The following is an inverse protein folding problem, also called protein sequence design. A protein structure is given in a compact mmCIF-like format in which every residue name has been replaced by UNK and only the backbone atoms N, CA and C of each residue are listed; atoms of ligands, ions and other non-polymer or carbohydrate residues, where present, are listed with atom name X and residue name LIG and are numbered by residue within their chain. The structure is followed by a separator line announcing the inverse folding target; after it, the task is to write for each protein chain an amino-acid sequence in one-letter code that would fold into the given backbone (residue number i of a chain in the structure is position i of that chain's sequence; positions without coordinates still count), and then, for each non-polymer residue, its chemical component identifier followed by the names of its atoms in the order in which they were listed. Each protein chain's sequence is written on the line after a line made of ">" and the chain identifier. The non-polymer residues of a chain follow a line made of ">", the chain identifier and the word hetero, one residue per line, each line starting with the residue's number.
data_IF_372579769186
#
_entry.id   IF_372579769186
#
_cell.length_a   1.000
_cell.length_b   1.000
_cell.length_c   1.000
_cell.angle_alpha   90.00
_cell.angle_beta   90.00
_cell.angle_gamma   90.00
#
_symmetry.space_group_name_H-M   'P 1'
#
loop_
_entity.id
_entity.type
_entity.pdbx_description
1 polymer ?
#
# COMPACT_ATOMS: atom_id res chain seq x y z
N UNK A 1 27.06 -8.26 7.34
CA UNK A 1 25.77 -7.79 6.56
C UNK A 1 24.63 -6.57 7.17
N UNK A 2 24.51 -5.58 6.59
CA UNK A 2 24.01 -4.69 7.03
C UNK A 2 23.02 -4.60 7.61
N UNK A 3 22.82 -4.46 9.27
CA UNK A 3 22.01 -4.48 9.97
C UNK A 3 20.18 -4.49 9.18
N UNK A 4 19.37 -5.85 9.28
CA UNK A 4 18.40 -5.71 8.99
C UNK A 4 17.48 -5.09 9.72
N UNK A 5 16.79 -4.48 9.56
CA UNK A 5 15.35 -3.59 10.12
C UNK A 5 15.25 -4.47 10.25
N UNK A 6 13.75 -4.32 11.61
CA UNK A 6 13.24 -4.92 12.68
C UNK A 6 12.33 -5.01 12.16
N UNK A 7 11.32 -5.99 12.36
CA UNK A 7 9.82 -6.29 11.84
C UNK A 7 9.12 -4.94 11.96
N UNK A 8 9.24 -4.53 13.13
CA UNK A 8 8.15 -3.53 13.45
C UNK A 8 8.46 -2.28 12.70
N UNK A 9 10.00 -1.90 12.63
CA UNK A 9 10.70 -0.67 11.58
C UNK A 9 10.17 -1.35 10.40
N UNK A 10 10.50 -2.17 10.10
CA UNK A 10 9.67 -2.61 8.18
C UNK A 10 8.16 -2.23 8.24
N UNK A 11 7.42 -2.44 9.15
CA UNK A 11 6.23 -2.41 8.67
C UNK A 11 5.40 -0.81 8.98
N UNK A 12 6.38 0.05 9.52
CA UNK A 12 6.09 1.42 10.16
C UNK A 12 6.79 1.97 8.55
N UNK A 13 7.81 1.96 8.08
CA UNK A 13 8.38 2.03 6.77
C UNK A 13 7.12 1.89 5.78
N UNK A 14 6.66 0.67 5.70
CA UNK A 14 5.97 0.82 4.80
C UNK A 14 4.43 1.36 4.70
N UNK A 15 4.14 1.58 5.66
CA UNK A 15 3.01 2.41 6.16
C UNK A 15 2.74 3.73 5.72
N UNK A 16 4.37 4.41 6.20
CA UNK A 16 4.73 5.81 5.66
C UNK A 16 4.61 5.73 3.86
N UNK A 17 5.28 4.58 3.55
CA UNK A 17 5.69 4.31 1.91
C UNK A 17 3.66 4.97 1.32
N UNK A 18 2.93 3.92 1.88
CA UNK A 18 1.85 3.79 1.74
C UNK A 18 0.75 4.82 1.99
N UNK A 19 0.57 5.46 3.11
CA UNK A 19 -0.68 6.02 3.71
C UNK A 19 -0.27 7.69 3.36
N UNK A 20 1.55 7.97 3.04
CA UNK A 20 2.28 9.30 3.25
C UNK A 20 2.39 9.38 1.97
N UNK A 21 2.69 8.57 1.23
CA UNK A 21 3.50 8.57 -0.45
C UNK A 21 4.55 9.07 0.14
N UNK A 22 5.23 8.33 1.11
CA UNK A 22 6.75 9.33 0.97
C UNK A 22 8.38 8.73 0.49
N UNK A 23 8.66 9.29 -0.07
CA UNK A 23 9.74 8.79 -1.26
C UNK A 23 10.96 7.56 -0.54
N UNK A 24 11.32 6.46 -1.14
CA UNK A 24 12.46 5.94 -0.32
C UNK A 24 13.50 6.33 0.15
N UNK A 25 13.82 7.40 -0.58
CA UNK A 25 15.03 8.26 0.00
C UNK A 25 15.15 8.95 0.89
N UNK A 26 13.80 9.36 0.77
CA UNK A 26 13.64 10.20 2.35
C UNK A 26 14.09 9.21 3.27
N UNK A 27 12.70 8.38 3.67
CA UNK A 27 12.48 7.27 4.45
C UNK A 27 14.55 6.69 4.79
N UNK A 28 14.84 6.35 3.76
CA UNK A 28 16.39 5.98 4.16
C UNK A 28 17.12 6.94 4.67
N UNK A 29 16.91 8.37 4.49
CA UNK A 29 17.62 9.49 5.34
C UNK A 29 17.21 9.56 6.30
N UNK A 30 15.97 9.28 6.90
CA UNK A 30 15.15 9.12 8.40
C UNK A 30 15.45 8.25 9.12
N UNK A 31 15.92 7.56 8.76
CA UNK A 31 15.76 5.92 9.17
C UNK A 31 17.17 5.25 9.23
N UNK A 32 18.44 6.42 8.75
CA UNK A 32 19.59 6.25 8.75
C UNK A 32 20.31 5.18 8.30
N UNK A 33 19.71 4.71 7.41
CA UNK A 33 20.00 3.34 6.23
C UNK A 33 19.75 3.48 4.99
N UNK A 34 20.34 2.60 3.93
CA UNK A 34 20.76 2.56 2.55
C UNK A 34 19.04 2.81 1.67
N UNK A 35 18.95 3.43 0.81
CA UNK A 35 17.78 3.29 0.14
C UNK A 35 17.29 2.02 -0.17
N UNK A 36 18.21 1.38 -0.53
CA UNK A 36 18.26 -0.26 -1.21
C UNK A 36 17.92 -1.42 0.46
N UNK A 37 17.77 -0.53 1.18
CA UNK A 37 17.46 -1.56 2.46
C UNK A 37 15.68 -1.11 3.08
N UNK A 38 15.53 0.04 2.51
CA UNK A 38 14.04 0.51 2.30
C UNK A 38 13.27 -0.27 1.82
N UNK A 39 13.86 -0.31 0.29
CA UNK A 39 13.45 -0.99 -0.55
C UNK A 39 12.97 -2.36 -0.15
N UNK A 40 13.89 -3.10 0.18
CA UNK A 40 13.56 -4.61 0.34
C UNK A 40 12.67 -4.49 1.12
N UNK A 41 12.72 -3.81 2.51
CA UNK A 41 11.78 -3.95 3.71
C UNK A 41 10.38 -3.33 3.67
N UNK A 42 9.94 -2.53 2.37
CA UNK A 42 9.49 -2.49 1.80
C UNK A 42 8.41 -3.44 0.94
N UNK A 43 9.07 -4.26 0.27
CA UNK A 43 8.74 -5.23 -0.75
C UNK A 43 8.54 -6.45 0.26
N UNK A 44 9.22 -6.65 0.99
CA UNK A 44 8.93 -7.60 2.05
C UNK A 44 7.70 -7.96 3.03
N UNK A 45 7.12 -6.65 2.57
CA UNK A 45 6.27 -6.41 3.60
C UNK A 45 5.00 -6.66 2.79
N UNK A 46 4.74 -5.58 1.68
CA UNK A 46 4.03 -5.97 0.77
C UNK A 46 3.75 -7.40 0.23
N UNK A 47 4.80 -7.99 0.27
CA UNK A 47 4.79 -9.79 -0.05
C UNK A 47 3.77 -10.27 1.01
N UNK A 48 3.79 -9.82 1.79
CA UNK A 48 2.81 -10.77 3.15
C UNK A 48 1.75 -10.44 3.27
N UNK A 49 1.30 -8.99 2.81
CA UNK A 49 0.03 -8.40 2.37
C UNK A 49 -0.39 -8.98 1.54
N UNK A 50 0.33 -9.33 0.21
CA UNK A 50 -0.75 -10.04 -0.72
C UNK A 50 -0.92 -11.77 -0.57
N UNK A 51 -0.41 -12.01 0.21
CA UNK A 51 -0.32 -13.55 0.69
C UNK A 51 -1.67 -13.62 2.14
N UNK A 52 -1.94 -12.84 3.10
CA UNK A 52 -2.53 -12.73 4.12
C UNK A 52 -3.87 -11.46 3.76
N UNK A 53 -4.12 -10.60 2.61
CA UNK A 53 -4.95 -10.25 2.07
C UNK A 53 -6.26 -10.87 1.61
N UNK A 54 -7.40 -10.49 1.29
CA UNK A 54 -7.91 -11.20 0.36
C UNK A 54 -7.99 -10.30 -0.91
N UNK A 55 -8.21 -11.33 -1.91
CA UNK A 55 -8.07 -10.43 -3.15
C UNK A 55 -9.07 -9.38 -3.70
N UNK A 56 -8.64 -7.91 -4.15
CA UNK A 56 -9.51 -6.83 -4.19
C UNK A 56 -10.87 -7.20 -4.31
N UNK A 57 -11.70 -6.79 -3.91
CA UNK A 57 -13.21 -7.03 -4.39
C UNK A 57 -13.64 -6.25 -6.09
N UNK A 58 -13.74 -7.20 -6.63
CA UNK A 58 -14.19 -6.93 -8.04
C UNK A 58 -15.65 -6.27 -8.01
N UNK A 59 -15.65 -5.35 -8.99
CA UNK A 59 -17.27 -4.65 -9.72
C UNK A 59 -18.55 -5.37 -9.55
N UNK A 60 -17.96 -6.78 -9.74
CA UNK A 60 -19.49 -8.03 -9.20
C UNK A 60 -19.61 -8.17 -7.67
N UNK A 61 -18.86 -7.55 -7.14
CA UNK A 61 -18.26 -8.29 -5.51
C UNK A 61 -18.92 -6.74 -4.97
N UNK A 62 -19.28 -5.77 -5.71
CA UNK A 62 -19.90 -4.69 -4.95
C UNK A 62 -21.03 -4.71 -4.80
N UNK A 63 -21.80 -3.92 -3.95
CA UNK A 63 -23.88 -4.04 -3.75
C UNK A 63 -23.70 -2.71 -4.55
N UNK A 64 -24.77 -2.70 -5.56
CA UNK A 64 -25.32 -1.80 -6.03
C UNK A 64 -25.65 -0.36 -5.42
N UNK A 65 -26.29 -0.23 -4.22
CA UNK A 65 -27.35 0.22 -3.69
C UNK A 65 -26.04 1.19 -2.80
N UNK A 66 -24.58 0.75 -3.00
CA UNK A 66 -23.64 1.93 -2.11
C UNK A 66 -22.75 2.21 -2.72
N UNK A 67 -21.95 3.29 -2.40
CA UNK A 67 -21.22 3.84 -2.65
C UNK A 67 -19.95 3.96 -2.30
N UNK A 68 -18.91 3.07 -3.44
CA UNK A 68 -17.52 3.21 -3.30
C UNK A 68 -16.80 4.04 -3.25
N UNK A 69 -15.34 4.61 -2.76
CA UNK A 69 -14.25 5.50 -2.92
C UNK A 69 -13.14 4.37 -2.99
N UNK A 70 -12.99 4.39 -4.62
CA UNK A 70 -11.12 3.44 -4.30
C UNK A 70 -10.05 4.40 -4.38
N UNK A 71 -9.48 4.10 -3.65
CA UNK A 71 -8.28 5.15 -3.78
C UNK A 71 -8.43 6.73 -4.36
N UNK A 72 -9.07 7.48 -3.80
CA UNK A 72 -9.35 8.75 -4.37
C UNK A 72 -10.02 8.86 -5.78
N UNK A 73 -10.55 7.65 -6.54
CA UNK A 73 -11.23 7.59 -7.31
C UNK A 73 -12.31 7.38 -7.20
N UNK A 74 -13.04 8.06 -7.56
CA UNK A 74 -14.59 8.03 -7.46
C UNK A 74 -15.05 6.63 -8.73
N UNK A 75 -15.15 5.39 -8.69
CA UNK A 75 -15.59 4.27 -9.54
C UNK A 75 -17.06 4.48 -9.72
N UNK A 76 -17.37 4.69 -10.71
CA UNK A 76 -19.13 4.95 -10.93
C UNK A 76 -19.62 3.38 -10.77
N UNK A 77 -20.68 3.39 -9.17
CA UNK A 77 -21.79 2.55 -9.36
C UNK A 77 -22.56 2.96 -10.00
N UNK A 78 -23.36 2.48 -11.25
CA UNK A 78 -24.77 2.60 -11.79
C UNK A 78 -25.07 3.58 -12.55
N UNK A 79 -24.80 4.61 -12.32
CA UNK A 79 -24.88 5.92 -12.72
C UNK A 79 -24.50 6.05 -14.61
N UNK A 80 -23.48 5.65 -14.56
CA UNK A 80 -22.85 6.27 -15.93
C UNK A 80 -23.00 5.52 -17.28
N UNK A 81 -24.21 4.21 -16.98
CA UNK A 81 -24.53 3.61 -18.36
C UNK A 81 -25.89 4.28 -18.67
N UNK A 82 -26.03 5.30 -18.67
CA UNK A 82 -26.95 6.56 -19.04
C UNK A 82 -26.47 7.62 -19.77
N UNK A 83 -25.73 7.57 -19.94
CA UNK A 83 -24.82 8.69 -21.03
C UNK A 83 -24.18 8.22 -22.27
#
# INVERSE_FOLDING_TARGET
>A
CPPSLGVFTSVQITMLYLQENIRQQTLANIFGTSQPTISRAINNVLNVLDVVLPPPPRPKDLSPQRLYVLDGTLVPCWWWKKR
#
